data_IF_984683386091
#
_entry.id   IF_984683386091
#
_cell.length_a   1.000
_cell.length_b   1.000
_cell.length_c   1.000
_cell.angle_alpha   90.00
_cell.angle_beta   90.00
_cell.angle_gamma   90.00
#
_symmetry.space_group_name_H-M   'P 1'
#
loop_
_entity.id
_entity.type
_entity.pdbx_description
1 polymer ?
#
# COMPACT_ATOMS: atom_id res chain seq x y z
N UNK A 1 22.12 19.48 -10.86
CA UNK A 1 22.06 18.14 -11.74
C UNK A 1 21.11 17.59 -10.35
N UNK A 2 20.00 16.56 -10.71
CA UNK A 2 19.05 15.75 -9.66
C UNK A 2 19.15 14.35 -10.04
N UNK A 3 18.87 14.02 -8.48
CA UNK A 3 19.12 12.30 -8.89
C UNK A 3 17.39 11.82 -8.35
N UNK A 4 16.95 11.34 -9.19
CA UNK A 4 15.56 10.44 -8.97
C UNK A 4 16.31 9.25 -7.84
N UNK A 5 15.94 9.24 -6.45
CA UNK A 5 16.13 8.24 -5.67
C UNK A 5 14.85 7.00 -5.34
N UNK A 6 14.24 6.99 -6.19
CA UNK A 6 12.61 6.17 -5.77
C UNK A 6 11.92 6.50 -4.91
N UNK A 7 10.64 6.28 -5.32
CA UNK A 7 9.26 6.11 -4.76
C UNK A 7 9.19 7.37 -4.80
N UNK A 8 9.42 8.14 -5.74
CA UNK A 8 8.97 9.94 -6.71
C UNK A 8 9.97 10.53 -5.60
N UNK A 9 10.32 10.84 -5.26
CA UNK A 9 11.86 11.42 -4.39
C UNK A 9 12.89 11.79 -5.09
N UNK A 10 12.80 13.43 -4.96
CA UNK A 10 13.92 13.71 -5.93
C UNK A 10 15.09 14.55 -4.84
N UNK A 11 16.22 14.22 -5.33
CA UNK A 11 17.54 15.32 -4.39
C UNK A 11 18.51 15.72 -5.42
N UNK A 12 18.48 17.00 -5.44
CA UNK A 12 19.72 17.96 -6.05
C UNK A 12 21.11 16.99 -5.19
N UNK A 13 22.52 17.26 -6.31
CA UNK A 13 23.60 16.74 -5.61
C UNK A 13 24.41 17.11 -4.96
N UNK A 14 24.12 18.26 -4.15
CA UNK A 14 24.23 19.29 -2.91
C UNK A 14 23.76 18.46 -2.17
N UNK A 15 22.35 17.92 -2.05
CA UNK A 15 21.47 17.16 -0.83
C UNK A 15 21.82 15.67 -0.68
N UNK A 16 22.63 15.28 -1.81
CA UNK A 16 23.11 14.22 -1.70
C UNK A 16 24.55 14.30 -0.97
N UNK A 17 25.08 15.00 -1.08
CA UNK A 17 26.51 15.30 -0.68
C UNK A 17 26.69 15.80 0.48
N UNK A 18 25.46 16.36 1.03
CA UNK A 18 24.89 16.50 2.56
C UNK A 18 24.44 15.61 3.04
N UNK A 19 23.75 14.46 2.64
CA UNK A 19 23.34 13.07 3.02
C UNK A 19 24.30 12.53 3.27
N UNK A 20 25.47 12.30 2.33
CA UNK A 20 27.14 11.74 2.77
C UNK A 20 27.80 12.12 4.00
N UNK A 21 28.01 13.43 3.73
CA UNK A 21 28.65 13.83 4.81
C UNK A 21 28.06 14.25 6.44
N UNK A 22 26.71 14.15 6.17
CA UNK A 22 25.66 14.31 7.96
C UNK A 22 25.95 12.70 8.53
N UNK A 23 27.18 12.33 9.66
CA UNK A 23 26.37 11.50 10.43
C UNK A 23 24.77 11.70 10.90
N UNK A 24 23.94 10.51 10.30
CA UNK A 24 22.51 10.53 10.69
C UNK A 24 22.09 10.89 12.22
N UNK A 25 22.10 12.23 12.16
CA UNK A 25 21.28 13.00 13.42
C UNK A 25 19.94 13.23 13.08
N UNK A 26 19.30 12.34 13.17
CA UNK A 26 17.44 12.44 12.30
C UNK A 26 17.12 13.63 13.93
N UNK A 27 17.16 14.78 13.34
CA UNK A 27 16.59 16.36 13.90
C UNK A 27 14.58 15.92 13.41
N UNK A 28 14.45 14.08 13.60
CA UNK A 28 13.12 14.38 13.82
C UNK A 28 12.42 14.78 15.02
N UNK A 29 11.55 15.62 14.80
CA UNK A 29 9.66 16.12 16.11
C UNK A 29 9.66 14.59 16.56
N UNK A 30 9.77 15.02 17.72
CA UNK A 30 9.38 13.78 18.96
C UNK A 30 8.08 13.00 18.91
N UNK A 31 7.78 12.11 18.09
CA UNK A 31 6.41 11.32 18.14
C UNK A 31 6.51 10.56 19.49
N UNK A 32 4.87 10.14 19.93
CA UNK A 32 4.41 9.21 20.88
C UNK A 32 5.29 8.05 20.92
N UNK A 33 4.74 7.65 19.54
CA UNK A 33 5.18 5.79 19.22
C UNK A 33 6.69 5.95 18.24
N UNK A 34 7.82 6.22 18.50
CA UNK A 34 8.84 6.21 17.35
C UNK A 34 9.72 4.84 16.80
N UNK A 35 8.94 4.02 16.73
CA UNK A 35 9.48 2.20 16.73
C UNK A 35 10.14 2.08 15.18
N UNK A 36 11.62 1.63 15.02
CA UNK A 36 12.26 1.83 14.20
C UNK A 36 12.17 0.55 13.85
N UNK A 37 11.48 -0.47 14.34
CA UNK A 37 11.51 -1.97 13.78
C UNK A 37 10.39 -2.64 14.46
N UNK A 38 10.22 -3.88 14.11
CA UNK A 38 9.13 -4.85 14.86
C UNK A 38 9.92 -5.08 16.47
N UNK A 39 10.74 -5.33 16.66
CA UNK A 39 10.89 -5.68 18.26
C UNK A 39 10.36 -4.13 18.94
N UNK A 40 10.77 -2.97 18.71
CA UNK A 40 10.51 -1.89 18.94
C UNK A 40 8.80 -1.96 19.00
N UNK A 41 8.30 -2.22 17.99
CA UNK A 41 6.37 -1.94 17.60
C UNK A 41 5.99 -2.55 18.63
N UNK A 42 6.32 -3.84 18.70
CA UNK A 42 5.73 -4.70 19.40
C UNK A 42 5.83 -4.35 20.85
N UNK A 43 7.20 -3.89 21.70
CA UNK A 43 7.31 -4.03 23.02
C UNK A 43 6.75 -2.51 22.94
N UNK A 44 6.40 -1.22 22.52
CA UNK A 44 5.12 -0.57 22.30
C UNK A 44 3.86 -0.53 22.61
N UNK A 45 3.68 -1.74 21.55
CA UNK A 45 1.86 -2.18 21.66
C UNK A 45 1.87 -2.73 22.97
N UNK A 46 2.71 -3.33 23.39
CA UNK A 46 2.65 -4.07 25.03
C UNK A 46 2.50 -3.72 25.69
N UNK A 47 3.21 -2.69 25.62
CA UNK A 47 3.54 -1.33 26.64
C UNK A 47 1.98 -0.62 27.19
N UNK A 48 1.61 -0.13 26.32
CA UNK A 48 0.39 0.97 25.62
C UNK A 48 -0.91 -0.05 26.12
N UNK A 49 -0.95 -1.41 24.86
CA UNK A 49 -1.92 -1.38 25.27
C UNK A 49 -2.52 -1.14 23.91
N UNK A 50 -2.12 -0.60 23.00
CA UNK A 50 -2.56 -0.14 21.70
C UNK A 50 -2.15 -0.96 20.42
N UNK A 51 -3.20 -0.77 19.53
CA UNK A 51 -3.14 -1.26 17.90
C UNK A 51 -1.67 -0.73 17.46
N UNK A 52 -1.38 -1.49 16.11
CA UNK A 52 -0.21 -0.87 14.98
C UNK A 52 -0.96 0.24 14.61
N UNK A 53 -2.08 0.48 14.04
CA UNK A 53 -2.70 1.29 13.90
C UNK A 53 -3.05 2.32 14.52
N UNK A 54 -3.64 2.30 16.04
CA UNK A 54 -3.55 3.30 17.21
C UNK A 54 -2.33 3.97 17.50
N UNK A 55 -1.14 2.98 17.39
CA UNK A 55 0.46 4.30 17.59
C UNK A 55 0.52 4.70 16.32
N UNK A 56 0.55 4.16 15.40
CA UNK A 56 0.54 4.98 13.83
C UNK A 56 -0.45 6.25 14.00
N UNK A 57 -1.47 6.33 14.40
CA UNK A 57 -2.31 7.21 14.08
C UNK A 57 -1.74 8.36 14.99
N UNK A 58 -1.52 7.72 16.69
CA UNK A 58 -0.68 9.01 17.61
C UNK A 58 0.10 9.69 17.06
N UNK A 59 0.90 9.06 16.48
CA UNK A 59 2.36 9.40 15.65
C UNK A 59 1.89 10.67 14.47
N UNK A 60 0.85 10.10 13.49
CA UNK A 60 0.57 10.88 12.65
C UNK A 60 -0.74 12.42 12.81
N UNK A 61 -0.90 12.40 14.27
CA UNK A 61 -1.77 13.03 14.43
C UNK A 61 -1.15 14.19 15.64
N UNK A 62 0.38 13.97 15.78
CA UNK A 62 1.26 15.01 15.81
C UNK A 62 1.48 15.93 15.30
N UNK A 63 1.45 15.60 13.59
CA UNK A 63 2.11 16.55 13.06
C UNK A 63 0.52 17.45 12.30
N UNK A 64 -0.40 17.08 12.23
CA UNK A 64 -1.72 16.95 11.76
C UNK A 64 -3.08 16.67 12.39
N UNK A 65 -4.23 17.43 12.32
CA UNK A 65 -5.83 17.05 12.76
C UNK A 65 -5.90 15.70 13.39
N UNK A 66 -6.54 15.38 13.07
CA UNK A 66 -7.88 13.61 13.23
C UNK A 66 -8.24 13.84 12.51
N UNK A 67 -8.88 15.24 11.57
CA UNK A 67 -10.04 15.63 10.43
C UNK A 67 -9.28 15.46 9.37
N UNK A 68 -8.19 15.45 9.02
CA UNK A 68 -7.07 16.31 8.39
C UNK A 68 -6.73 14.97 8.16
N UNK A 69 -5.75 14.09 9.00
CA UNK A 69 -5.78 12.75 8.96
C UNK A 69 -6.36 11.58 7.90
N UNK A 70 -7.70 11.96 8.66
CA UNK A 70 -8.75 10.97 8.16
C UNK A 70 -9.73 11.49 6.85
N UNK A 71 -9.34 12.42 6.78
CA UNK A 71 -9.71 12.72 5.13
C UNK A 71 -8.59 12.58 4.24
N UNK A 72 -7.32 13.00 4.64
CA UNK A 72 -6.58 12.52 3.32
C UNK A 72 -6.26 10.79 3.87
N UNK A 73 -6.65 10.04 4.27
CA UNK A 73 -6.78 8.41 4.39
C UNK A 73 -7.53 8.30 2.90
N UNK A 74 -9.05 9.00 3.75
CA UNK A 74 -10.09 8.34 2.27
C UNK A 74 -9.81 8.86 1.32
N UNK A 75 -8.74 10.10 0.81
CA UNK A 75 -8.74 10.49 -0.46
C UNK A 75 -7.81 9.80 -0.90
N UNK A 76 -6.70 9.26 -0.16
CA UNK A 76 -5.93 8.04 -0.75
C UNK A 76 -6.87 6.63 -1.40
N UNK A 77 -7.24 6.95 -0.10
CA UNK A 77 -8.48 4.90 -0.51
C UNK A 77 -9.31 4.98 -2.49
N UNK A 78 -9.83 6.46 -2.00
CA UNK A 78 -10.10 6.64 -3.20
C UNK A 78 -10.13 6.77 -4.38
N UNK A 79 -8.80 7.58 -4.49
CA UNK A 79 -7.84 7.21 -5.79
C UNK A 79 -7.41 5.97 -6.13
N UNK A 80 -7.38 5.07 -4.96
CA UNK A 80 -6.80 3.35 -5.09
C UNK A 80 -8.22 3.18 -5.76
N UNK A 81 -8.88 2.76 -5.39
CA UNK A 81 -10.30 2.57 -5.66
C UNK A 81 -10.82 3.09 -7.19
N UNK A 82 -10.70 4.67 -7.54
CA UNK A 82 -10.89 4.81 -8.86
C UNK A 82 -9.84 4.53 -9.97
N UNK A 83 -8.79 3.90 -9.57
CA UNK A 83 -7.61 3.55 -10.18
C UNK A 83 -8.21 2.32 -10.79
N UNK A 84 -8.86 1.30 -9.78
CA UNK A 84 -9.04 0.10 -9.94
C UNK A 84 -10.35 -0.02 -10.62
N UNK A 85 -11.58 0.81 -10.58
CA UNK A 85 -12.62 1.11 -11.24
C UNK A 85 -11.82 1.67 -12.82
N UNK A 86 -11.44 2.35 -13.22
CA UNK A 86 -10.73 2.88 -14.39
C UNK A 86 -9.41 1.35 -15.22
N UNK A 87 -8.91 0.79 -14.42
CA UNK A 87 -8.23 -0.39 -15.03
C UNK A 87 -9.85 -1.78 -15.04
N UNK A 88 -10.81 -1.79 -14.53
CA UNK A 88 -11.56 -2.55 -14.93
C UNK A 88 -12.94 -2.52 -16.23
N UNK A 89 -12.42 -1.14 -16.54
CA UNK A 89 -13.46 -0.51 -17.77
C UNK A 89 -12.70 -0.02 -18.93
N UNK A 90 -11.52 -0.39 -18.69
CA UNK A 90 -10.99 0.02 -20.05
C UNK A 90 -10.27 -1.18 -20.76
N UNK A 91 -10.29 -1.10 -22.13
CA UNK A 91 -9.81 -2.28 -22.92
C UNK A 91 -8.51 -1.34 -23.79
N UNK A 92 -8.53 -2.26 -25.06
CA UNK A 92 -7.01 -2.30 -25.25
C UNK A 92 -5.75 -2.55 -25.38
N UNK A 93 -5.10 -1.96 -26.30
CA UNK A 93 -3.43 -2.39 -26.22
C UNK A 93 -2.90 -1.26 -25.26
N UNK A 94 -1.80 -1.91 -24.51
CA UNK A 94 -0.97 -0.87 -23.77
C UNK A 94 0.42 -0.04 -24.65
N UNK A 95 0.66 1.04 -24.13
CA UNK A 95 1.72 1.27 -25.08
C UNK A 95 2.94 0.97 -24.58
N UNK A 96 3.91 1.23 -25.15
CA UNK A 96 5.29 0.51 -25.28
C UNK A 96 5.85 -0.62 -26.12
N UNK A 97 5.31 -0.54 -27.20
CA UNK A 97 5.59 -1.28 -28.44
C UNK A 97 5.44 -2.98 -27.98
N UNK A 98 5.38 -3.24 -26.55
CA UNK A 98 5.03 -4.99 -26.55
C UNK A 98 4.03 -5.65 -26.58
N UNK A 99 2.72 -4.38 -27.65
CA UNK A 99 1.54 -4.91 -27.98
C UNK A 99 1.19 -6.02 -26.69
N UNK A 100 1.14 -5.39 -25.61
CA UNK A 100 0.38 -5.93 -24.26
C UNK A 100 -1.10 -5.63 -24.47
N UNK A 101 -1.79 -6.99 -24.09
CA UNK A 101 -3.63 -6.30 -24.35
C UNK A 101 -3.81 -6.29 -22.56
N UNK A 102 -4.44 -5.57 -22.43
CA UNK A 102 -5.62 -5.22 -21.42
C UNK A 102 -6.46 -6.73 -21.04
N UNK A 103 -6.60 -6.97 -19.76
CA UNK A 103 -7.05 -8.55 -19.35
C UNK A 103 -8.14 -7.75 -18.49
N UNK A 104 -8.05 -7.32 -17.59
CA UNK A 104 -8.59 -7.03 -16.45
C UNK A 104 -9.78 -7.03 -16.35
N UNK A 105 -10.84 -5.82 -17.15
CA UNK A 105 -12.08 -5.96 -17.15
C UNK A 105 -12.60 -7.11 -17.82
N UNK A 106 -11.84 -7.68 -18.93
CA UNK A 106 -12.68 -9.24 -19.25
C UNK A 106 -12.52 -10.18 -18.46
N UNK A 107 -11.99 -10.69 -17.83
CA UNK A 107 -11.52 -11.34 -16.52
C UNK A 107 -12.44 -11.42 -15.20
N UNK A 108 -12.24 -9.74 -15.33
CA UNK A 108 -13.38 -9.23 -14.05
C UNK A 108 -15.49 -9.64 -14.46
N UNK A 109 -15.53 -9.48 -15.59
CA UNK A 109 -16.72 -9.89 -16.24
C UNK A 109 -17.28 -11.21 -16.17
N UNK A 110 -16.25 -12.15 -16.55
CA UNK A 110 -16.07 -13.53 -16.21
C UNK A 110 -15.97 -13.82 -15.04
N UNK A 111 -15.61 -13.37 -13.69
CA UNK A 111 -15.50 -13.94 -12.56
C UNK A 111 -17.14 -13.14 -12.03
N UNK A 112 -17.36 -12.16 -12.07
CA UNK A 112 -19.11 -11.83 -12.01
C UNK A 112 -20.08 -12.50 -12.17
N UNK A 113 -19.64 -13.16 -13.88
CA UNK A 113 -20.33 -14.27 -14.82
C UNK A 113 -21.03 -15.64 -13.40
N UNK A 114 -19.48 -16.00 -13.12
CA UNK A 114 -19.00 -17.07 -12.07
C UNK A 114 -19.36 -16.94 -10.91
N UNK A 115 -19.47 -16.17 -10.31
CA UNK A 115 -19.79 -15.54 -8.98
C UNK A 115 -21.25 -16.03 -9.22
N UNK A 116 -22.13 -15.02 -9.87
CA UNK A 116 -23.54 -15.44 -10.24
C UNK A 116 -24.24 -16.63 -10.43
N UNK A 117 -23.38 -17.45 -11.01
CA UNK A 117 -23.56 -19.06 -11.28
C UNK A 117 -23.83 -20.07 -10.39
N UNK A 118 -23.05 -19.57 -9.05
CA UNK A 118 -22.78 -19.94 -7.96
C UNK A 118 -22.30 -21.56 -7.61
N UNK A 119 -21.43 -21.91 -8.71
CA UNK A 119 -20.71 -22.82 -9.19
C UNK A 119 -19.37 -23.16 -8.22
N UNK A 120 -18.97 -23.80 -7.35
CA UNK A 120 -18.13 -23.70 -6.97
C UNK A 120 -16.63 -23.38 -7.09
N UNK A 121 -16.03 -22.58 -7.28
CA UNK A 121 -14.50 -22.19 -7.73
C UNK A 121 -13.37 -22.09 -6.39
N UNK A 122 -12.97 -23.26 -6.28
CA UNK A 122 -11.62 -22.95 -5.38
C UNK A 122 -10.19 -22.20 -5.78
N UNK A 123 -10.22 -21.52 -6.53
CA UNK A 123 -9.26 -19.84 -7.11
C UNK A 123 -9.91 -18.96 -7.04
N UNK A 124 -11.36 -18.67 -6.44
CA UNK A 124 -12.14 -17.52 -7.08
C UNK A 124 -11.99 -16.29 -6.39
N UNK A 125 -11.23 -16.78 -4.85
CA UNK A 125 -10.27 -15.72 -4.27
C UNK A 125 -8.83 -15.12 -4.49
N UNK A 126 -8.27 -15.84 -5.18
CA UNK A 126 -7.31 -15.61 -5.91
C UNK A 126 -7.00 -14.95 -7.03
N UNK A 127 -8.27 -14.80 -8.19
CA UNK A 127 -8.22 -14.86 -8.73
C UNK A 127 -9.23 -12.96 -9.06
N UNK A 128 -10.47 -13.15 -7.71
CA UNK A 128 -10.24 -11.43 -7.50
C UNK A 128 -9.48 -10.62 -7.22
N UNK A 129 -8.42 -11.10 -6.41
CA UNK A 129 -7.37 -10.51 -6.42
C UNK A 129 -6.33 -10.43 -7.35
N UNK A 130 -5.87 -11.25 -7.80
CA UNK A 130 -4.84 -11.11 -9.03
C UNK A 130 -5.83 -9.68 -10.42
N UNK A 131 -7.29 -10.03 -10.61
CA UNK A 131 -7.84 -9.19 -11.42
C UNK A 131 -8.23 -7.57 -10.55
N UNK A 132 -8.05 -7.15 -9.58
CA UNK A 132 -8.25 -5.84 -9.08
C UNK A 132 -6.20 -5.40 -8.87
N UNK A 133 -5.69 -6.13 -8.91
CA UNK A 133 -3.78 -5.88 -9.00
C UNK A 133 -3.48 -5.56 -10.44
N UNK A 134 -4.57 -6.60 -11.46
CA UNK A 134 -3.78 -6.04 -12.95
C UNK A 134 -4.96 -4.85 -13.07
N UNK A 135 -5.80 -4.51 -12.89
CA UNK A 135 -6.37 -3.88 -12.96
C UNK A 135 -5.66 -2.43 -12.94
N UNK A 136 -5.24 -2.28 -11.84
CA UNK A 136 -3.97 -1.02 -11.59
C UNK A 136 -2.77 -1.09 -12.13
N UNK A 137 -2.14 -2.15 -12.55
CA UNK A 137 -0.98 -2.17 -12.98
C UNK A 137 -0.82 -2.29 -14.18
N UNK A 138 -2.23 -2.18 -15.17
CA UNK A 138 -2.38 -1.85 -16.57
C UNK A 138 -2.72 -0.48 -16.58
N UNK A 139 -3.39 0.22 -15.30
CA UNK A 139 -3.64 1.69 -15.57
C UNK A 139 -2.35 2.72 -15.50
N UNK A 140 -1.33 2.13 -14.52
CA UNK A 140 -0.20 2.14 -14.65
C UNK A 140 0.91 2.08 -15.54
N UNK A 141 0.36 1.38 -16.51
CA UNK A 141 1.43 0.91 -17.66
C UNK A 141 0.82 2.17 -18.41
N UNK A 142 0.03 2.65 -18.78
CA UNK A 142 -1.22 3.19 -19.67
C UNK A 142 -0.98 4.71 -19.44
N UNK A 143 -0.06 4.67 -18.03
CA UNK A 143 -0.03 6.50 -17.67
C UNK A 143 -1.24 7.27 -16.99
N UNK A 144 -2.15 6.23 -16.34
CA UNK A 144 -3.21 6.52 -15.62
C UNK A 144 -2.72 7.56 -14.28
N UNK A 145 -3.65 7.49 -13.27
CA UNK A 145 -3.37 8.12 -12.50
C UNK A 145 -2.89 7.36 -11.83
N UNK A 146 -1.73 6.53 -10.44
CA UNK A 146 -2.13 5.74 -9.39
C UNK A 146 -1.53 6.50 -8.37
N UNK A 147 -1.69 5.25 -7.12
CA UNK A 147 -1.44 5.87 -6.05
C UNK A 147 -0.04 4.84 -5.65
N UNK A 148 1.22 5.59 -5.15
CA UNK A 148 2.03 4.58 -4.84
C UNK A 148 1.97 3.65 -3.53
N UNK A 149 2.37 2.29 -3.70
CA UNK A 149 2.35 1.69 -2.17
C UNK A 149 3.70 0.35 -2.49
N UNK A 150 4.71 0.78 -2.25
CA UNK A 150 5.48 1.95 -1.81
C UNK A 150 5.93 2.82 -3.24
N UNK A 151 5.93 2.07 -4.43
CA UNK A 151 6.31 2.64 -5.82
C UNK A 151 4.97 2.52 -6.40
N UNK A 152 5.13 2.95 -7.80
CA UNK A 152 4.38 2.68 -8.86
C UNK A 152 4.53 1.66 -9.24
N UNK A 153 5.67 0.75 -9.31
CA UNK A 153 5.79 -0.73 -9.83
C UNK A 153 4.74 -2.15 -8.87
N UNK A 154 4.46 -1.40 -7.72
CA UNK A 154 4.09 -2.20 -7.00
C UNK A 154 2.43 -2.06 -6.23
N UNK A 155 2.24 -0.68 -7.10
CA UNK A 155 0.87 -0.06 -6.80
C UNK A 155 -0.25 -0.82 -6.64
N UNK A 156 -0.38 -1.80 -7.45
CA UNK A 156 -1.65 -2.69 -7.14
C UNK A 156 -1.78 -3.51 -6.03
N UNK A 157 -0.71 -3.95 -5.26
CA UNK A 157 -0.90 -4.94 -4.32
C UNK A 157 -2.03 -4.60 -3.29
N UNK A 158 -1.88 -3.28 -2.48
CA UNK A 158 -2.28 -2.54 -1.07
C UNK A 158 -3.54 -2.66 -1.98
N UNK A 159 -4.21 -1.71 -2.76
CA UNK A 159 -5.82 -1.93 -3.11
C UNK A 159 -6.38 -3.38 -3.72
N UNK A 160 -5.44 -4.39 -4.16
CA UNK A 160 -6.25 -5.11 -4.75
C UNK A 160 -6.72 -5.75 -3.41
N UNK A 161 -5.84 -6.28 -2.21
CA UNK A 161 -5.92 -6.75 -0.88
C UNK A 161 -7.26 -5.87 0.14
N UNK A 162 -7.36 -4.66 -0.15
CA UNK A 162 -8.45 -4.34 0.18
C UNK A 162 -9.48 -4.18 -0.32
N UNK A 163 -9.48 -4.15 -1.76
CA UNK A 163 -10.57 -3.98 -1.97
C UNK A 163 -11.09 -5.71 -2.49
N UNK A 164 -10.76 -6.32 -2.43
CA UNK A 164 -11.03 -8.12 -1.82
C UNK A 164 -11.23 -8.42 -0.67
N UNK A 165 -11.14 -7.30 0.66
CA UNK A 165 -11.68 -7.61 1.77
C UNK A 165 -12.77 -7.46 1.74
N UNK A 166 -12.60 -5.74 1.05
CA UNK A 166 -14.29 -4.71 0.95
C UNK A 166 -15.16 -5.66 0.37
N UNK A 167 -15.05 -6.04 -1.05
CA UNK A 167 -15.94 -7.57 -1.59
C UNK A 167 -16.94 -8.13 -0.76
N UNK A 168 -15.75 -9.15 0.22
CA UNK A 168 -16.20 -10.56 0.87
C UNK A 168 -16.45 -10.62 2.09
N UNK A 169 -16.18 -9.30 2.95
CA UNK A 169 -16.83 -8.63 4.07
C UNK A 169 -17.17 -7.97 4.53
N UNK A 170 -18.78 -8.20 4.82
CA UNK A 170 -19.87 -7.12 4.97
C UNK A 170 -20.06 -6.51 6.33
N UNK A 171 -19.12 -6.31 6.88
CA UNK A 171 -19.08 -6.00 8.42
C UNK A 171 -17.62 -4.66 8.45
N UNK A 172 -16.76 -4.65 7.18
CA UNK A 172 -15.99 -3.78 6.82
C UNK A 172 -16.65 -2.18 6.48
N UNK A 173 -15.83 -1.39 7.84
CA UNK A 173 -16.31 -0.05 7.56
C UNK A 173 -15.41 1.26 7.02
N UNK A 174 -15.61 2.40 7.09
CA UNK A 174 -14.27 3.72 6.71
C UNK A 174 -13.75 3.45 8.13
N UNK A 175 -13.55 3.19 9.41
CA UNK A 175 -12.75 3.44 10.08
C UNK A 175 -11.78 2.03 9.78
N UNK A 176 -12.22 0.86 9.63
CA UNK A 176 -11.44 -0.40 8.99
C UNK A 176 -10.38 0.08 7.75
N UNK A 177 -10.96 1.14 6.90
CA UNK A 177 -9.88 1.59 5.55
C UNK A 177 -9.14 2.24 6.40
N UNK A 178 -9.32 2.79 7.22
CA UNK A 178 -8.30 3.67 7.48
C UNK A 178 -7.38 3.16 8.35
N UNK A 179 -7.63 2.26 9.46
CA UNK A 179 -6.72 1.49 10.09
C UNK A 179 -5.80 0.42 9.43
N UNK A 180 -6.49 -0.06 8.35
CA UNK A 180 -6.27 -0.99 7.21
C UNK A 180 -4.58 -0.07 6.77
N UNK A 181 -4.56 1.10 6.31
CA UNK A 181 -4.09 2.11 5.63
C UNK A 181 -2.82 2.47 6.85
N UNK A 182 -3.24 2.90 7.95
CA UNK A 182 -2.79 3.16 8.97
C UNK A 182 -1.42 2.09 9.39
N UNK A 183 -2.42 0.74 9.39
CA UNK A 183 -1.51 -0.70 9.90
C UNK A 183 0.02 -0.78 8.39
N UNK A 184 -0.64 -0.73 7.64
CA UNK A 184 0.18 -0.56 6.17
C UNK A 184 1.28 0.46 6.26
N UNK A 185 1.18 1.43 6.41
CA UNK A 185 2.23 2.62 6.65
C UNK A 185 2.66 2.42 7.59
N UNK A 186 2.75 1.88 8.81
CA UNK A 186 3.66 1.62 9.77
C UNK A 186 4.70 0.64 9.36
N UNK A 187 4.34 -0.87 8.77
CA UNK A 187 5.34 -1.99 8.16
C UNK A 187 6.12 -1.11 7.01
N UNK A 188 5.26 -0.36 6.32
CA UNK A 188 6.24 0.23 4.75
C UNK A 188 7.10 1.69 5.54
N UNK A 189 7.00 2.18 6.94
CA UNK A 189 7.55 3.01 7.33
C UNK A 189 8.64 2.00 8.15
N UNK A 190 8.66 1.04 8.81
CA UNK A 190 9.92 0.05 9.40
C UNK A 190 10.94 -0.37 8.16
N UNK A 191 10.30 -0.86 6.85
CA UNK A 191 10.76 -1.40 6.05
C UNK A 191 11.48 -0.23 5.16
N UNK A 192 11.47 1.10 5.08
CA UNK A 192 12.00 2.37 4.64
C UNK A 192 13.06 2.64 5.39
N UNK A 193 13.01 2.90 6.91
CA UNK A 193 14.00 3.73 7.70
C UNK A 193 15.04 2.63 7.71
N UNK A 194 14.68 1.00 7.53
CA UNK A 194 16.11 0.19 7.68
C UNK A 194 16.62 -0.93 6.41
N UNK A 195 16.02 -0.70 5.23
CA UNK A 195 15.56 -0.95 3.63
C UNK A 195 15.74 0.18 2.78
N UNK A 196 16.48 0.14 1.67
CA UNK A 196 16.05 0.53 0.51
C UNK A 196 14.17 -0.08 -0.09
N UNK A 197 13.87 0.94 -0.23
CA UNK A 197 12.40 0.62 -1.12
C UNK A 197 12.59 1.23 -2.64
N UNK A 198 13.70 1.10 -3.21
CA UNK A 198 14.14 1.36 -4.72
C UNK A 198 14.24 0.30 -4.86
N UNK A 199 13.77 -0.33 -6.31
CA UNK A 199 13.27 -1.48 -6.67
C UNK A 199 14.68 -1.34 -7.79
N UNK A 200 15.20 0.25 -8.27
CA UNK A 200 16.57 -0.21 -8.93
C UNK A 200 17.65 -0.19 -7.91
N UNK A 201 17.71 -0.25 -6.18
CA UNK A 201 18.75 -0.31 -5.28
C UNK A 201 18.69 -2.09 -4.61
N UNK A 202 17.63 -2.39 -4.58
CA UNK A 202 17.09 -3.63 -3.94
C UNK A 202 16.69 -5.10 -4.55
N UNK A 203 16.46 -4.50 -5.85
CA UNK A 203 15.20 -5.33 -6.69
C UNK A 203 13.72 -5.66 -6.41
N UNK A 204 13.32 -6.07 -7.19
CA UNK A 204 11.53 -6.15 -7.20
C UNK A 204 11.59 -6.44 -5.52
N UNK A 205 11.73 -7.46 -4.97
CA UNK A 205 11.69 -7.29 -2.91
C UNK A 205 11.47 -6.46 -2.77
N UNK A 206 12.16 -5.66 -3.12
CA UNK A 206 12.07 -3.95 -1.98
C UNK A 206 10.61 -3.04 -2.74
N UNK A 207 9.91 -3.48 -3.72
CA UNK A 207 8.71 -2.93 -3.88
C UNK A 207 7.90 -3.58 -3.68
N UNK A 208 7.45 -4.96 -4.95
CA UNK A 208 6.33 -5.55 -4.53
C UNK A 208 6.22 -6.67 -3.22
N UNK A 209 7.59 -7.01 -2.39
CA UNK A 209 7.57 -7.79 -1.52
C UNK A 209 7.32 -6.65 -0.27
N UNK A 210 7.89 -5.36 -0.08
CA UNK A 210 7.53 -4.41 1.11
C UNK A 210 5.89 -4.28 0.78
N UNK A 211 5.66 -4.12 -0.79
CA UNK A 211 3.93 -3.52 -0.32
C UNK A 211 3.10 -5.14 -0.55
N UNK A 212 3.61 -6.53 -0.58
CA UNK A 212 2.63 -7.14 0.11
C UNK A 212 2.80 -7.38 1.58
N UNK A 213 4.03 -7.19 2.10
CA UNK A 213 4.18 -7.22 3.87
C UNK A 213 3.08 -6.09 4.57
N UNK A 214 3.19 -4.55 3.58
CA UNK A 214 2.24 -4.00 4.17
C UNK A 214 0.23 -4.15 4.23
N UNK A 215 0.48 -4.86 2.67
CA UNK A 215 -1.35 -5.33 2.32
C UNK A 215 -1.38 -6.15 3.25
N UNK A 216 -0.39 -7.70 3.38
CA UNK A 216 -0.58 -8.70 4.53
C UNK A 216 -1.08 -8.05 6.11
N UNK A 217 0.12 -6.86 6.61
CA UNK A 217 -0.57 -6.62 7.93
C UNK A 217 -1.55 -6.01 8.16
N UNK A 218 -1.85 -5.07 7.14
CA UNK A 218 -3.32 -4.40 7.05
C UNK A 218 -4.64 -5.32 7.25
N UNK A 219 -4.15 -6.75 6.32
CA UNK A 219 -5.24 -7.48 6.47
C UNK A 219 -6.14 -8.14 7.67
N UNK A 220 -4.47 -8.32 8.07
CA UNK A 220 -4.45 -9.33 9.05
C UNK A 220 -5.20 -8.72 10.33
N UNK A 221 -4.23 -7.11 10.73
CA UNK A 221 -5.19 -6.40 11.48
C UNK A 221 -6.57 -6.71 11.40
N UNK A 222 -7.18 -6.06 10.15
CA UNK A 222 -8.76 -5.92 10.12
C UNK A 222 -9.38 -7.23 10.06
N UNK A 223 -8.79 -8.20 10.31
CA UNK A 223 -9.12 -9.40 10.62
C UNK A 223 -9.35 -10.16 12.50
N UNK A 224 -8.65 -9.25 13.09
CA UNK A 224 -8.67 -9.09 14.57
C UNK A 224 -7.45 -9.67 15.07
N UNK A 225 -6.33 -9.26 14.06
CA UNK A 225 -4.95 -10.06 14.79
C UNK A 225 -4.44 -8.85 15.77
N UNK A 226 -3.99 -9.98 16.82
CA UNK A 226 -2.92 -9.28 17.82
C UNK A 226 -1.70 -8.48 16.86
N UNK A 227 -0.89 -7.24 17.62
CA UNK A 227 0.44 -7.00 17.12
C UNK A 227 1.47 -7.87 16.71
N UNK A 228 1.69 -9.24 17.08
CA UNK A 228 2.50 -10.53 17.03
C UNK A 228 2.31 -11.03 15.86
N UNK A 229 0.39 -11.43 15.87
CA UNK A 229 0.35 -11.87 14.62
C UNK A 229 0.29 -11.02 13.10
N UNK A 230 0.13 -9.28 13.18
CA UNK A 230 0.23 -8.40 12.54
C UNK A 230 1.82 -8.31 12.23
#
# INVERSE_FOLDING_TARGET
>A
IYYSVGGGFVVSDEELQRQKTSSKASTGKRVPYPFRNAAEMLAMASRSGLSIAEMKRANEESHRSREELDAGLDDIWSAMLGCIERGLSQEGIMPGGLKVKRRARRIHDKLQEEWQSNRPNPLLANDWLSVYAMAVNEENAAGGRVVTAPTNGAAGVVPAVMRYWLHFHSEADQASIRDFLLTASAVGGIIKTNASISGAEVGCQGEVGSASAMAAAGLAAMLGGTPEQV
#
